data_IF_134263840197
#
_entry.id   IF_134263840197
#
_cell.length_a   1.000
_cell.length_b   1.000
_cell.length_c   1.000
_cell.angle_alpha   90.00
_cell.angle_beta   90.00
_cell.angle_gamma   90.00
#
_symmetry.space_group_name_H-M   'P 1'
#
loop_
_entity.id
_entity.type
_entity.pdbx_description
1 polymer ?
#
# COMPACT_ATOMS: atom_id res chain seq x y z
N UNK A 1 -20.44 -27.95 0.03
CA UNK A 1 -19.16 -27.49 -0.49
C UNK A 1 -19.39 -26.83 -1.66
N UNK A 2 -20.27 -26.17 -2.54
CA UNK A 2 -20.31 -24.70 -3.39
C UNK A 2 -20.08 -23.43 -2.10
N UNK A 3 -20.82 -23.44 -1.18
CA UNK A 3 -20.42 -22.25 -0.42
C UNK A 3 -19.04 -21.90 0.37
N UNK A 4 -18.91 -22.75 0.25
CA UNK A 4 -17.05 -22.85 1.08
C UNK A 4 -16.18 -22.50 -0.10
N UNK A 5 -16.36 -23.13 -1.23
CA UNK A 5 -15.14 -22.48 -2.24
C UNK A 5 -15.71 -21.13 -2.62
N UNK A 6 -17.03 -20.41 -2.42
CA UNK A 6 -17.58 -18.92 -2.54
C UNK A 6 -16.41 -18.29 -1.44
N UNK A 7 -17.07 -18.25 -0.39
CA UNK A 7 -16.37 -17.84 0.69
C UNK A 7 -14.99 -18.07 0.31
N UNK A 8 -14.05 -18.88 0.21
CA UNK A 8 -12.68 -18.88 0.11
C UNK A 8 -12.57 -18.15 -1.38
N UNK A 9 -13.16 -18.44 -2.16
CA UNK A 9 -12.74 -17.44 -3.64
C UNK A 9 -12.99 -16.33 -3.31
N UNK A 10 -13.27 -15.85 -2.65
CA UNK A 10 -14.32 -14.37 -1.65
C UNK A 10 -13.10 -13.88 -0.71
N UNK A 11 -12.70 -14.50 0.03
CA UNK A 11 -11.58 -14.13 1.18
C UNK A 11 -9.66 -14.09 0.22
N UNK A 12 -9.42 -15.03 -0.84
CA UNK A 12 -8.44 -14.55 -1.50
C UNK A 12 -8.16 -13.86 -2.45
N UNK A 13 -9.18 -13.43 -3.18
CA UNK A 13 -9.86 -12.21 -3.77
C UNK A 13 -9.52 -10.80 -3.08
N UNK A 14 -10.51 -10.88 -2.51
CA UNK A 14 -10.42 -9.64 -1.01
C UNK A 14 -8.97 -9.29 -0.39
N UNK A 15 -7.90 -10.69 -0.06
CA UNK A 15 -6.91 -10.63 0.54
C UNK A 15 -5.75 -9.68 -0.80
N UNK A 16 -6.05 -10.45 -1.91
CA UNK A 16 -4.91 -10.29 -3.31
C UNK A 16 -4.87 -8.61 -3.43
N UNK A 17 -6.37 -8.23 -3.68
CA UNK A 17 -6.85 -7.14 -4.27
C UNK A 17 -6.58 -5.80 -3.34
N UNK A 18 -6.33 -6.08 -2.12
CA UNK A 18 -6.16 -5.59 -0.72
C UNK A 18 -4.77 -5.31 -1.00
N UNK A 19 -4.14 -6.20 -0.97
CA UNK A 19 -2.36 -6.18 -1.35
C UNK A 19 -2.04 -5.19 -2.48
N UNK A 20 -2.85 -5.33 -3.67
CA UNK A 20 -2.47 -4.81 -5.21
C UNK A 20 -2.85 -3.16 -4.45
N UNK A 21 -3.98 -2.88 -4.39
CA UNK A 21 -4.35 -1.69 -3.72
C UNK A 21 -3.80 -0.88 -2.86
N UNK A 22 -2.93 -1.42 -1.58
CA UNK A 22 -2.37 -1.26 -0.67
C UNK A 22 -1.07 -1.06 -1.74
N UNK A 23 -0.33 -1.36 -2.67
CA UNK A 23 1.18 -1.03 -3.36
C UNK A 23 0.87 -0.02 -4.36
N UNK A 24 -0.60 0.08 -4.96
CA UNK A 24 -0.91 1.47 -5.49
C UNK A 24 -0.97 2.66 -4.80
N UNK A 25 -0.97 2.42 -3.71
CA UNK A 25 -1.25 3.57 -2.78
C UNK A 25 -0.32 3.85 -2.39
N UNK A 26 1.00 3.43 -2.18
CA UNK A 26 2.69 3.74 -1.60
C UNK A 26 2.52 5.73 -1.95
N UNK A 27 2.57 6.52 -0.78
CA UNK A 27 2.95 7.60 -0.37
C UNK A 27 1.62 8.75 -0.59
N UNK A 28 0.29 8.16 -1.36
CA UNK A 28 -0.92 8.73 -1.45
C UNK A 28 -1.66 9.17 0.20
N UNK A 29 -0.79 8.91 1.88
CA UNK A 29 -1.08 9.94 2.27
C UNK A 29 -0.72 11.28 2.73
N UNK A 30 0.53 11.36 2.17
CA UNK A 30 0.78 12.93 1.96
C UNK A 30 -0.16 13.75 1.34
N UNK A 31 -0.60 15.30 1.82
CA UNK A 31 -1.51 15.90 1.27
C UNK A 31 -0.95 16.71 -0.07
N UNK A 32 0.37 16.42 -0.44
CA UNK A 32 1.04 17.30 -1.30
C UNK A 32 1.68 16.42 -2.42
N UNK A 33 1.09 15.10 -2.04
CA UNK A 33 1.09 13.40 -2.70
C UNK A 33 1.83 13.97 -4.88
N UNK A 34 0.36 14.72 -4.99
CA UNK A 34 0.49 15.27 -6.66
C UNK A 34 1.80 16.04 -7.18
N UNK A 35 2.53 16.73 -6.30
CA UNK A 35 3.53 17.63 -6.28
C UNK A 35 4.36 17.02 -5.55
N UNK A 36 4.46 16.07 -4.92
CA UNK A 36 5.83 15.74 -4.33
C UNK A 36 6.77 14.82 -5.64
N UNK A 37 7.73 15.41 -5.98
CA UNK A 37 8.62 14.44 -6.60
C UNK A 37 10.14 14.03 -5.90
N UNK A 38 10.48 13.13 -6.46
CA UNK A 38 11.90 12.46 -6.02
C UNK A 38 12.94 12.81 -7.11
N UNK A 39 14.62 13.57 -6.78
CA UNK A 39 15.23 13.82 -7.67
C UNK A 39 16.50 12.78 -7.58
N UNK A 40 16.62 11.87 -8.21
CA UNK A 40 17.51 11.60 -8.66
C UNK A 40 19.00 11.81 -9.01
N UNK A 41 20.22 11.38 -9.18
CA UNK A 41 21.15 11.12 -10.11
C UNK A 41 20.73 10.24 -10.82
N UNK A 42 21.53 10.39 -12.38
CA UNK A 42 21.66 8.86 -13.34
C UNK A 42 22.82 8.88 -14.06
N UNK A 43 23.29 7.44 -14.58
CA UNK A 43 24.29 7.44 -15.29
C UNK A 43 23.54 6.43 -16.42
N UNK A 44 24.00 6.91 -17.68
CA UNK A 44 23.46 6.48 -18.93
C UNK A 44 22.23 6.31 -18.76
N UNK A 45 21.30 6.47 -18.20
CA UNK A 45 19.63 6.37 -17.95
C UNK A 45 19.54 5.76 -16.71
N UNK A 46 20.83 4.64 -16.15
CA UNK A 46 20.90 4.15 -15.03
C UNK A 46 20.55 5.19 -13.16
N UNK A 47 19.46 4.94 -12.43
CA UNK A 47 19.35 5.62 -11.35
C UNK A 47 20.06 5.50 -10.52
N UNK A 48 20.58 5.57 -9.36
CA UNK A 48 21.61 6.12 -8.66
C UNK A 48 20.66 5.89 -7.19
N UNK A 49 21.18 5.20 -6.04
CA UNK A 49 20.28 4.70 -5.22
C UNK A 49 20.90 6.24 -4.19
N UNK A 50 20.03 7.06 -3.88
CA UNK A 50 20.59 8.32 -3.03
C UNK A 50 21.21 9.31 -3.78
N UNK A 51 21.38 11.09 -3.08
CA UNK A 51 21.93 11.58 -3.80
C UNK A 51 23.54 12.24 -2.51
N UNK A 52 23.65 13.01 -3.09
CA UNK A 52 25.05 14.04 -2.08
C UNK A 52 23.67 15.15 -1.15
N UNK A 53 24.22 15.49 0.02
CA UNK A 53 23.64 15.98 0.96
C UNK A 53 23.68 17.24 0.52
N UNK A 54 24.53 17.79 -0.16
CA UNK A 54 24.98 19.06 -0.88
C UNK A 54 23.51 19.44 -2.09
N UNK A 55 23.08 18.23 -2.61
CA UNK A 55 22.90 18.46 -3.89
C UNK A 55 20.99 19.40 -3.59
N UNK A 56 20.80 19.27 -2.70
CA UNK A 56 19.70 19.87 -2.91
C UNK A 56 19.79 21.47 -1.92
N UNK A 57 21.10 21.92 -1.08
CA UNK A 57 21.41 23.22 -1.46
C UNK A 57 21.75 24.02 -2.68
N UNK A 58 22.14 22.94 -3.57
CA UNK A 58 22.70 23.35 -5.19
C UNK A 58 21.41 24.14 -5.78
N UNK A 59 20.30 23.02 -5.38
CA UNK A 59 19.45 23.05 -6.65
C UNK A 59 18.24 24.41 -5.47
N UNK A 60 18.31 24.51 -4.66
CA UNK A 60 17.43 25.55 -3.48
C UNK A 60 18.21 26.74 -4.48
N UNK A 61 19.21 27.16 -4.39
CA UNK A 61 20.42 28.31 -4.63
C UNK A 61 20.40 28.68 -6.06
N UNK A 62 19.93 27.53 -7.11
CA UNK A 62 19.97 27.46 -8.33
C UNK A 62 18.67 27.78 -9.40
N UNK A 63 18.13 27.00 -9.04
CA UNK A 63 16.75 26.95 -9.14
C UNK A 63 15.87 26.64 -8.07
N UNK A 64 15.55 27.24 -7.29
CA UNK A 64 14.74 27.41 -6.25
C UNK A 64 14.02 28.35 -7.27
N UNK A 65 13.22 28.88 -8.00
CA UNK A 65 12.25 29.16 -8.35
C UNK A 65 11.38 28.19 -9.23
N UNK A 66 12.00 27.63 -9.62
CA UNK A 66 10.90 26.17 -10.33
C UNK A 66 10.70 25.50 -9.26
N UNK A 67 10.69 25.03 -7.84
CA UNK A 67 10.20 24.10 -7.25
C UNK A 67 9.78 25.15 -5.82
N UNK A 68 8.44 24.46 -5.53
CA UNK A 68 8.70 25.73 -4.14
C UNK A 68 9.42 25.09 -2.65
N UNK A 69 9.89 24.18 -2.78
CA UNK A 69 10.52 23.40 -1.64
C UNK A 69 11.38 22.23 -2.34
N UNK A 70 13.21 22.11 -1.83
CA UNK A 70 13.70 20.86 -1.62
C UNK A 70 14.03 20.55 -0.40
N UNK A 71 13.74 19.25 -0.12
CA UNK A 71 14.38 18.67 1.35
C UNK A 71 14.76 17.45 1.28
N UNK A 72 15.73 17.45 2.32
CA UNK A 72 16.55 16.03 2.49
C UNK A 72 16.48 14.96 3.78
N UNK A 73 16.10 13.69 3.04
CA UNK A 73 16.11 12.83 4.06
C UNK A 73 17.17 11.52 3.83
N UNK A 74 18.09 11.43 5.11
CA UNK A 74 19.07 10.61 4.88
C UNK A 74 17.63 9.19 6.40
N UNK A 75 18.39 8.24 5.25
CA UNK A 75 18.20 7.15 7.23
C UNK A 75 19.21 6.48 7.76
N UNK A 76 19.23 7.03 8.89
CA UNK A 76 19.62 6.45 9.82
C UNK A 76 19.74 5.31 10.45
N UNK A 77 18.88 4.46 10.54
CA UNK A 77 18.30 3.36 10.87
C UNK A 77 18.18 2.62 11.98
N UNK A 78 18.63 1.84 12.42
CA UNK A 78 18.77 1.43 14.27
C UNK A 78 19.20 1.97 14.65
N UNK A 79 19.10 2.98 15.87
CA UNK A 79 19.91 3.68 16.84
C UNK A 79 19.04 3.55 17.90
N UNK A 80 20.57 2.88 18.77
CA UNK A 80 20.22 2.79 20.48
C UNK A 80 20.35 4.34 21.12
N UNK A 81 19.18 4.33 21.76
CA UNK A 81 18.92 5.38 22.68
C UNK A 81 18.86 5.18 24.25
N UNK A 82 19.60 6.13 25.31
CA UNK A 82 18.85 6.08 26.33
C UNK A 82 17.92 7.04 26.65
N UNK A 83 16.86 6.28 26.81
CA UNK A 83 15.19 7.51 27.54
C UNK A 83 15.57 8.09 28.71
N UNK A 84 15.59 9.64 28.95
CA UNK A 84 15.19 9.67 30.34
C UNK A 84 13.85 9.97 30.62
N UNK A 85 12.80 8.81 31.76
CA UNK A 85 11.68 9.29 31.52
C UNK A 85 11.35 10.01 32.80
N UNK A 86 9.91 10.52 33.91
CA UNK A 86 9.85 11.41 34.75
C UNK A 86 11.21 11.38 35.93
N UNK A 87 10.86 10.01 36.33
CA UNK A 87 11.55 9.53 37.12
C UNK A 87 13.03 9.46 37.21
N UNK A 88 13.95 10.32 36.59
CA UNK A 88 15.34 10.23 35.78
C UNK A 88 15.62 8.85 35.71
N UNK A 89 15.08 7.62 35.45
CA UNK A 89 15.16 6.77 35.11
C UNK A 89 15.40 6.52 33.97
N UNK A 90 17.23 5.46 33.40
CA UNK A 90 17.17 5.96 32.31
C UNK A 90 17.26 4.20 31.59
N UNK A 91 16.12 4.11 30.47
CA UNK A 91 15.80 3.45 29.84
C UNK A 91 16.27 3.07 28.22
N UNK A 92 16.96 1.79 28.30
CA UNK A 92 17.22 1.66 26.88
C UNK A 92 16.64 1.29 25.81
N UNK A 93 16.49 1.54 24.28
CA UNK A 93 15.41 1.52 23.58
C UNK A 93 16.26 1.46 22.07
N UNK A 94 15.97 0.77 20.86
CA UNK A 94 16.48 0.98 19.88
C UNK A 94 15.48 1.09 19.02
N UNK A 95 15.51 2.47 18.07
CA UNK A 95 14.51 3.38 17.34
C UNK A 95 15.29 2.98 15.70
N UNK A 96 14.47 2.99 15.05
CA UNK A 96 14.04 3.06 13.83
C UNK A 96 13.83 4.47 12.94
N UNK A 97 15.28 5.48 12.59
CA UNK A 97 15.39 6.72 12.73
C UNK A 97 15.90 7.08 11.16
N UNK A 98 15.41 8.17 10.77
CA UNK A 98 15.64 9.41 9.96
C UNK A 98 16.42 10.33 10.16
N UNK A 99 17.17 11.08 9.73
CA UNK A 99 17.61 12.35 9.86
C UNK A 99 16.65 13.15 8.40
N UNK A 100 16.05 14.12 9.24
CA UNK A 100 15.00 15.04 7.81
C UNK A 100 15.39 16.47 8.13
N UNK A 101 15.64 17.76 7.28
CA UNK A 101 16.10 19.28 7.42
C UNK A 101 14.19 19.66 7.81
N UNK A 102 14.44 21.05 7.79
CA UNK A 102 13.79 21.83 8.54
C UNK A 102 12.12 21.78 7.24
N UNK A 103 12.86 21.79 5.94
CA UNK A 103 12.00 21.69 5.08
C UNK A 103 11.08 20.41 5.24
N UNK A 104 11.20 19.63 5.51
CA UNK A 104 10.77 18.27 5.56
C UNK A 104 8.80 18.44 5.91
N UNK A 105 8.50 19.43 6.75
CA UNK A 105 7.37 19.77 6.97
C UNK A 105 6.53 20.29 5.62
N UNK A 106 7.00 21.01 4.99
CA UNK A 106 6.36 21.82 4.00
C UNK A 106 6.25 20.80 2.80
N UNK A 107 7.12 20.03 2.82
CA UNK A 107 6.49 18.61 1.94
C UNK A 107 5.47 17.38 2.43
N UNK A 108 6.07 17.03 3.43
CA UNK A 108 5.20 15.95 3.63
C UNK A 108 4.07 16.06 4.58
N UNK A 109 4.09 17.44 5.34
CA UNK A 109 2.97 17.73 6.30
C UNK A 109 2.41 16.86 7.48
N UNK A 110 3.43 16.40 8.01
CA UNK A 110 3.16 15.17 9.35
C UNK A 110 2.16 15.71 9.98
N UNK A 111 1.31 15.22 10.18
CA UNK A 111 0.06 15.86 11.26
C UNK A 111 0.95 15.45 12.65
N UNK A 112 0.88 16.89 13.46
CA UNK A 112 1.31 16.91 14.75
C UNK A 112 0.15 16.61 15.88
N UNK A 113 0.65 15.82 16.65
CA UNK A 113 -0.42 15.70 18.12
C UNK A 113 0.32 16.36 19.42
N UNK A 114 1.60 16.44 19.60
CA UNK A 114 2.01 17.40 20.84
C UNK A 114 3.25 18.24 20.80
N UNK A 115 3.66 19.15 20.81
CA UNK A 115 4.84 20.11 20.74
C UNK A 115 4.70 20.94 19.27
N UNK A 116 5.67 21.00 18.77
CA UNK A 116 5.72 22.15 17.27
C UNK A 116 7.07 21.88 16.32
N UNK A 117 6.37 21.55 15.80
CA UNK A 117 7.51 21.31 14.29
C UNK A 117 8.35 22.67 14.11
N UNK A 118 7.71 23.47 14.09
CA UNK A 118 8.60 24.92 13.87
C UNK A 118 9.65 25.11 15.21
N UNK A 119 9.87 24.26 16.47
CA UNK A 119 10.49 24.27 17.30
C UNK A 119 11.48 23.17 17.22
N UNK A 120 11.14 22.10 16.65
CA UNK A 120 12.17 21.26 16.22
C UNK A 120 12.90 22.00 15.29
N UNK A 121 12.81 22.32 14.33
CA UNK A 121 13.21 23.01 13.10
C UNK A 121 14.14 23.80 13.19
N UNK A 122 14.06 24.47 14.69
CA UNK A 122 15.30 25.74 14.80
C UNK A 122 15.68 24.86 16.21
N UNK A 123 15.70 24.02 16.77
CA UNK A 123 16.34 23.52 18.09
C UNK A 123 17.72 22.71 17.50
N UNK A 124 18.87 23.02 18.12
CA UNK A 124 20.09 21.80 17.75
C UNK A 124 19.33 20.55 18.34
N UNK A 125 20.06 19.52 17.80
CA UNK A 125 19.55 18.00 18.07
C UNK A 125 18.36 17.72 18.41
N UNK A 126 17.69 18.19 17.62
CA UNK A 126 15.81 18.22 18.31
C UNK A 126 15.67 16.86 17.06
N UNK A 127 14.65 16.26 18.45
CA UNK A 127 14.28 15.00 17.62
C UNK A 127 12.48 15.00 17.90
N UNK A 128 11.51 14.41 16.93
CA UNK A 128 10.31 14.45 16.42
C UNK A 128 10.03 12.69 16.83
N UNK A 129 9.30 12.51 17.57
CA UNK A 129 8.64 10.66 17.54
C UNK A 129 7.50 10.62 17.26
N UNK A 130 7.11 9.29 16.45
CA UNK A 130 5.93 9.33 16.20
C UNK A 130 5.00 9.06 17.37
N UNK A 131 3.58 9.04 17.70
CA UNK A 131 2.76 9.05 18.52
C UNK A 131 2.68 7.55 18.73
N UNK A 132 2.47 6.12 18.15
CA UNK A 132 2.92 4.78 19.01
C UNK A 132 4.49 4.71 19.76
N UNK A 133 5.39 5.44 19.31
CA UNK A 133 6.83 5.64 20.38
C UNK A 133 6.61 6.25 21.38
N UNK A 134 5.91 7.79 21.22
CA UNK A 134 5.57 8.09 22.69
C UNK A 134 4.31 7.41 23.73
N UNK A 135 3.60 6.51 23.36
CA UNK A 135 2.53 6.31 24.27
C UNK A 135 3.81 4.81 24.63
N UNK A 136 4.78 4.00 24.07
CA UNK A 136 6.00 3.26 24.50
C UNK A 136 6.68 3.95 25.86
N UNK A 137 6.87 5.31 25.83
CA UNK A 137 7.78 5.81 26.31
C UNK A 137 6.92 6.65 27.90
N UNK A 138 6.08 6.86 27.42
CA UNK A 138 4.97 8.27 28.49
C UNK A 138 3.45 7.60 28.23
N UNK A 139 2.97 7.76 29.50
CA UNK A 139 1.73 8.07 29.88
C UNK A 139 0.84 8.57 28.95
N UNK A 140 1.50 9.60 28.48
CA UNK A 140 0.58 11.12 27.62
C UNK A 140 1.57 11.44 26.94
N UNK A 141 1.20 11.65 25.94
CA UNK A 141 2.31 12.10 24.64
C UNK A 141 2.63 13.95 24.85
N UNK A 142 2.13 14.71 25.86
CA UNK A 142 2.14 15.92 25.80
C UNK A 142 3.63 15.73 27.00
N UNK A 143 3.64 14.64 27.89
CA UNK A 143 4.64 14.24 28.80
C UNK A 143 6.31 14.28 28.01
N UNK A 144 6.02 13.40 27.34
CA UNK A 144 6.87 13.42 26.21
C UNK A 144 7.96 14.51 25.77
N UNK A 145 7.21 15.70 25.54
CA UNK A 145 7.97 16.93 25.24
C UNK A 145 8.91 17.87 26.16
N UNK A 146 10.11 17.78 25.79
CA UNK A 146 11.05 18.64 26.48
C UNK A 146 12.26 17.31 27.26
N UNK A 147 11.59 15.87 27.17
CA UNK A 147 12.55 14.76 27.43
C UNK A 147 13.77 14.62 26.33
N UNK A 148 14.22 14.15 27.57
CA UNK A 148 16.30 13.91 26.99
C UNK A 148 16.09 12.45 26.03
N UNK A 149 17.06 12.00 25.20
CA UNK A 149 16.94 10.71 24.59
C UNK A 149 18.94 10.92 24.39
N UNK A 150 19.26 10.14 25.19
CA UNK A 150 20.85 9.88 24.58
C UNK A 150 21.12 9.54 23.38
N UNK A 151 21.68 9.82 22.42
CA UNK A 151 22.35 8.12 21.19
C UNK A 151 23.57 7.65 22.01
N UNK A 152 23.52 6.28 22.14
CA UNK A 152 24.87 5.86 22.45
C UNK A 152 25.68 4.81 21.93
N UNK A 153 25.17 4.58 20.41
CA UNK A 153 25.93 4.39 19.65
C UNK A 153 26.63 5.76 18.47
N UNK A 154 27.73 5.50 18.34
CA UNK A 154 27.95 6.28 17.33
C UNK A 154 27.42 5.85 15.63
N UNK A 155 26.88 6.43 14.81
CA UNK A 155 26.94 6.85 12.93
C UNK A 155 28.17 6.78 12.81
N UNK A 156 28.70 5.56 12.12
CA UNK A 156 30.22 5.30 11.38
C UNK A 156 31.09 6.41 11.44
N UNK A 157 32.17 5.56 12.65
CA UNK A 157 33.32 6.43 12.76
C UNK A 157 33.55 7.98 12.01
N UNK A 158 33.43 8.77 12.89
CA UNK A 158 33.94 9.77 13.17
C UNK A 158 35.27 9.85 13.71
N UNK A 159 36.56 9.56 12.92
CA UNK A 159 37.73 9.24 13.99
C UNK A 159 38.25 10.07 15.11
N UNK A 160 37.27 11.29 15.03
CA UNK A 160 37.84 12.09 16.57
C UNK A 160 36.73 11.78 17.89
N UNK A 161 35.94 11.21 18.02
CA UNK A 161 34.86 10.78 19.35
C UNK A 161 35.80 9.55 19.93
N UNK A 162 36.48 9.93 21.03
CA UNK A 162 37.26 9.24 22.13
C UNK A 162 35.80 7.76 22.65
N UNK A 163 36.08 6.96 22.92
CA UNK A 163 35.11 5.95 23.98
C UNK A 163 34.60 6.43 24.78
N UNK A 164 34.83 7.82 25.41
CA UNK A 164 34.68 8.37 27.01
C UNK A 164 33.81 9.37 26.77
N UNK A 165 33.41 10.24 25.22
CA UNK A 165 32.83 11.39 25.22
C UNK A 165 31.00 10.51 24.86
N UNK A 166 30.35 10.98 26.37
CA UNK A 166 28.86 10.50 26.64
C UNK A 166 28.17 10.60 25.37
N UNK A 167 27.13 10.25 24.72
CA UNK A 167 26.18 9.98 23.66
C UNK A 167 25.84 11.31 23.22
N UNK A 168 25.90 11.10 21.92
CA UNK A 168 24.74 12.95 21.64
C UNK A 168 23.22 12.79 22.35
N UNK A 169 23.35 13.88 23.18
CA UNK A 169 21.99 14.84 23.44
C UNK A 169 20.68 15.07 22.45
N UNK A 170 19.66 14.50 22.73
CA UNK A 170 18.75 15.25 21.69
C UNK A 170 17.36 15.39 22.68
N UNK A 171 16.46 16.36 22.36
CA UNK A 171 15.30 16.68 22.70
C UNK A 171 14.07 16.43 21.71
N UNK A 172 13.17 15.86 23.01
CA UNK A 172 12.17 15.61 22.39
C UNK A 172 11.12 16.83 21.89
N UNK A 173 10.93 17.29 20.97
CA UNK A 173 10.38 18.53 20.60
C UNK A 173 9.30 18.52 20.17
N UNK A 174 8.28 17.20 19.34
CA UNK A 174 7.23 17.09 18.56
C UNK A 174 6.81 16.06 18.97
N UNK A 175 5.47 15.89 18.92
CA UNK A 175 5.09 13.96 18.80
C UNK A 175 4.20 14.12 17.65
N UNK A 176 4.44 13.20 16.30
CA UNK A 176 3.29 13.44 15.10
C UNK A 176 2.83 11.94 15.05
N UNK A 177 1.47 12.09 14.15
CA UNK A 177 0.68 11.18 14.22
C UNK A 177 2.12 9.81 13.27
N UNK A 178 1.10 8.58 13.48
CA UNK A 178 1.97 7.61 13.00
C UNK A 178 2.75 7.80 11.60
N UNK A 179 3.63 7.48 10.69
CA UNK A 179 3.92 7.57 9.22
C UNK A 179 2.95 6.29 8.84
N UNK A 180 2.22 5.90 8.37
CA UNK A 180 1.51 5.02 7.72
C UNK A 180 2.33 3.91 7.05
N UNK A 181 2.71 2.88 7.00
CA UNK A 181 3.45 1.48 6.64
C UNK A 181 3.47 1.67 4.82
N UNK A 182 2.92 1.81 4.22
CA UNK A 182 2.40 2.30 2.93
C UNK A 182 3.05 3.42 2.21
N UNK A 183 4.54 4.10 2.87
CA UNK A 183 5.26 5.26 2.46
C UNK A 183 6.76 4.67 1.99
N UNK A 184 6.90 5.29 1.00
CA UNK A 184 8.31 4.71 0.50
C UNK A 184 9.69 5.17 1.21
N UNK A 185 9.53 5.86 2.20
CA UNK A 185 10.60 6.11 3.11
C UNK A 185 10.50 5.00 4.08
N UNK A 186 9.28 4.23 4.07
CA UNK A 186 9.67 3.39 5.25
C UNK A 186 10.20 1.96 4.57
N UNK A 187 10.67 2.11 3.52
CA UNK A 187 11.84 1.25 2.42
C UNK A 187 11.90 -0.75 2.94
N UNK A 188 12.52 -0.41 4.50
CA UNK A 188 12.71 -1.24 5.12
C UNK A 188 11.78 -1.55 6.45
N UNK A 189 11.71 -0.33 7.50
CA UNK A 189 10.69 -0.50 8.86
C UNK A 189 10.03 0.59 8.96
N UNK A 190 9.17 0.66 9.76
CA UNK A 190 8.74 1.83 10.41
C UNK A 190 9.34 3.02 10.78
N UNK A 191 9.34 4.18 10.72
CA UNK A 191 9.95 5.44 11.26
C UNK A 191 9.09 5.40 12.40
N UNK A 192 10.87 5.36 13.78
CA UNK A 192 9.97 5.80 15.02
C UNK A 192 10.19 7.16 15.03
N UNK A 193 11.30 7.56 14.92
CA UNK A 193 11.93 8.57 15.31
C UNK A 193 12.76 9.47 14.19
N UNK A 194 12.46 10.97 14.23
CA UNK A 194 12.71 11.82 12.85
C UNK A 194 13.80 12.66 13.94
N UNK A 195 15.40 12.93 12.93
CA UNK A 195 16.28 13.47 13.85
C UNK A 195 16.46 14.75 13.19
N UNK A 196 16.42 16.14 13.99
CA UNK A 196 16.33 17.49 13.11
C UNK A 196 17.79 18.50 13.70
N UNK A 197 18.44 19.18 12.85
CA UNK A 197 19.23 19.87 12.88
C UNK A 197 20.45 18.72 14.14
N UNK A 198 20.78 17.60 13.59
CA UNK A 198 22.04 17.28 14.44
C UNK A 198 23.26 17.92 13.93
N UNK A 199 24.06 18.02 15.27
CA UNK A 199 25.30 18.36 14.81
C UNK A 199 26.32 17.61 14.71
N UNK A 200 26.19 16.55 14.70
CA UNK A 200 26.83 15.09 13.64
C UNK A 200 26.76 14.18 12.83
N UNK A 201 25.18 15.15 12.55
CA UNK A 201 24.17 13.76 11.42
C UNK A 201 24.55 13.43 9.91
N UNK A 202 24.07 12.84 9.56
CA UNK A 202 24.53 12.49 8.03
C UNK A 202 24.78 13.37 7.03
N UNK A 203 23.52 14.54 7.02
CA UNK A 203 23.94 15.78 5.93
C UNK A 203 25.00 16.20 6.14
N UNK A 204 25.91 16.64 7.44
CA UNK A 204 27.09 16.89 7.80
C UNK A 204 28.57 16.31 7.50
N UNK A 205 28.55 14.80 7.40
CA UNK A 205 29.10 13.15 7.08
C UNK A 205 28.69 13.24 5.84
N UNK A 206 27.99 13.74 5.17
CA UNK A 206 28.00 13.52 3.57
C UNK A 206 28.31 14.53 3.07
N UNK A 207 28.89 15.60 3.57
CA UNK A 207 29.01 16.92 2.93
C UNK A 207 29.87 16.81 1.79
N UNK A 208 31.12 15.34 1.53
CA UNK A 208 32.16 15.61 0.83
C UNK A 208 30.77 15.51 -0.82
N UNK A 209 31.27 15.97 -2.05
CA UNK A 209 30.57 15.59 -2.75
C UNK A 209 30.15 14.64 -3.58
N UNK A 210 31.31 13.41 -3.12
CA UNK A 210 31.32 12.09 -3.45
C UNK A 210 30.40 11.26 -2.45
N UNK A 211 29.74 11.24 -1.56
CA UNK A 211 29.08 10.32 -0.99
C UNK A 211 27.16 10.24 -0.71
N UNK A 212 26.95 9.51 -1.54
CA UNK A 212 25.45 8.94 -1.55
C UNK A 212 25.17 8.72 -0.41
N UNK A 213 23.50 8.31 0.06
CA UNK A 213 23.03 8.22 1.30
C UNK A 213 21.54 9.00 1.63
N UNK A 214 21.77 10.44 1.61
CA UNK A 214 20.43 11.60 1.16
C UNK A 214 19.72 11.08 0.04
N UNK A 215 18.42 11.23 0.59
CA UNK A 215 17.39 11.21 -0.62
C UNK A 215 16.78 12.75 -0.94
N UNK A 216 16.74 13.33 -1.63
CA UNK A 216 16.40 14.57 -2.50
C UNK A 216 14.69 14.40 -2.82
N UNK A 217 13.84 15.43 -2.12
CA UNK A 217 12.71 15.27 -2.66
C UNK A 217 12.64 16.86 -3.24
N UNK A 218 11.63 16.98 -3.99
CA UNK A 218 10.79 18.60 -4.60
C UNK A 218 9.34 18.61 -3.81
N UNK A 219 9.14 19.91 -4.03
CA UNK A 219 7.45 20.30 -3.75
C UNK A 219 7.80 20.99 -4.92
N UNK A 220 6.94 20.62 -5.81
CA UNK A 220 6.50 21.73 -6.87
C UNK A 220 5.14 22.80 -7.04
N UNK A 221 5.78 23.55 -7.37
CA UNK A 221 4.47 24.94 -7.60
C UNK A 221 3.23 24.03 -8.42
N UNK A 222 2.09 24.43 -7.85
CA UNK A 222 0.48 24.38 -8.61
C UNK A 222 0.80 24.56 -10.23
N UNK A 223 0.09 23.22 -10.53
CA UNK A 223 -0.26 22.86 -11.99
C UNK A 223 1.42 22.47 -12.66
N UNK A 224 2.75 22.43 -12.18
CA UNK A 224 3.83 21.69 -12.80
C UNK A 224 3.77 20.71 -12.45
N UNK A 225 4.61 19.84 -13.20
CA UNK A 225 4.52 18.17 -13.21
C UNK A 225 6.25 17.86 -13.27
N UNK A 226 6.74 16.85 -13.00
CA UNK A 226 7.89 16.17 -12.45
C UNK A 226 8.32 16.04 -14.28
N UNK A 227 7.81 15.86 -15.36
CA UNK A 227 7.91 15.92 -16.87
C UNK A 227 8.78 17.85 -17.21
N UNK A 228 7.87 18.47 -16.54
CA UNK A 228 8.21 19.92 -16.79
C UNK A 228 9.50 19.92 -16.07
N UNK A 229 9.54 19.71 -15.21
CA UNK A 229 10.98 19.96 -14.04
C UNK A 229 12.01 19.49 -14.78
N UNK A 230 12.37 18.54 -15.57
CA UNK A 230 13.03 17.41 -16.03
C UNK A 230 13.39 17.67 -17.26
N UNK A 231 12.57 18.60 -18.43
CA UNK A 231 12.62 19.89 -19.14
C UNK A 231 13.34 21.02 -18.71
N UNK A 232 13.45 21.42 -17.90
CA UNK A 232 14.40 22.80 -17.10
C UNK A 232 15.74 22.40 -17.08
N UNK A 233 15.81 20.74 -16.14
CA UNK A 233 17.19 20.15 -16.23
C UNK A 233 17.84 19.96 -17.03
N UNK A 234 17.14 19.12 -17.94
CA UNK A 234 17.68 19.10 -19.45
C UNK A 234 18.57 20.08 -20.30
N UNK A 235 17.06 20.41 -20.27
CA UNK A 235 17.59 22.26 -21.32
C UNK A 235 18.78 22.78 -20.61
N UNK A 236 18.72 23.44 -19.07
CA UNK A 236 20.09 23.96 -18.54
C UNK A 236 21.00 22.68 -18.55
N UNK A 237 21.54 22.01 -19.14
CA UNK A 237 22.42 20.98 -18.77
C UNK A 237 22.54 20.62 -17.15
N UNK A 238 21.73 20.51 -16.42
CA UNK A 238 21.99 20.28 -14.94
C UNK A 238 22.36 19.21 -14.76
N UNK A 239 24.01 18.74 -14.03
CA UNK A 239 24.79 17.84 -13.79
C UNK A 239 25.16 17.93 -12.41
N UNK A 240 25.40 16.74 -11.87
CA UNK A 240 26.38 16.82 -10.86
C UNK A 240 27.28 15.82 -10.48
N UNK A 241 28.61 16.53 -10.33
CA UNK A 241 29.87 15.83 -11.14
C UNK A 241 30.13 15.03 -9.29
N UNK A 242 30.12 13.77 -9.24
CA UNK A 242 30.42 13.12 -8.22
C UNK A 242 31.75 12.08 -8.94
N UNK A 243 32.63 11.39 -8.20
CA UNK A 243 33.58 10.25 -8.76
C UNK A 243 34.51 10.94 -10.02
N UNK A 244 34.56 11.73 -10.15
CA UNK A 244 35.19 12.31 -11.52
C UNK A 244 34.10 12.04 -12.37
N UNK A 245 32.96 12.38 -12.66
CA UNK A 245 31.81 11.87 -13.60
C UNK A 245 30.74 12.90 -13.26
N UNK A 246 30.23 13.52 -14.26
CA UNK A 246 29.16 13.79 -14.39
C UNK A 246 27.67 13.61 -14.24
N UNK A 247 27.18 13.60 -13.52
CA UNK A 247 25.62 12.55 -13.52
C UNK A 247 24.87 13.50 -14.00
N UNK A 248 23.95 13.17 -14.56
CA UNK A 248 22.14 13.57 -15.36
C UNK A 248 21.16 13.40 -13.90
N UNK A 249 20.66 14.78 -13.40
CA UNK A 249 19.43 14.72 -12.82
C UNK A 249 17.99 14.51 -13.24
N UNK A 250 17.67 13.30 -12.66
CA UNK A 250 16.45 12.98 -12.90
C UNK A 250 15.34 13.08 -11.91
N UNK A 251 14.16 13.79 -12.35
CA UNK A 251 13.16 13.76 -11.36
C UNK A 251 11.87 12.73 -11.51
N UNK A 252 11.28 12.34 -10.88
CA UNK A 252 10.09 10.82 -10.52
C UNK A 252 9.47 11.68 -9.58
N UNK A 253 7.97 11.63 -9.95
CA UNK A 253 6.78 11.75 -9.47
C UNK A 253 6.86 10.54 -7.75
N UNK A 254 6.72 11.41 -6.74
CA UNK A 254 6.87 10.40 -5.69
C UNK A 254 6.35 8.94 -5.50
N UNK A 255 6.52 7.66 -4.62
CA UNK A 255 6.00 6.61 -5.13
C UNK A 255 6.37 5.39 -6.57
N UNK A 256 7.22 6.54 -7.33
CA UNK A 256 7.48 6.18 -8.61
C UNK A 256 8.66 6.44 -9.27
N UNK A 257 9.89 6.59 -8.22
CA UNK A 257 11.24 6.79 -7.69
C UNK A 257 11.87 5.31 -7.37
N UNK A 258 13.35 5.42 -8.27
CA UNK A 258 13.81 3.85 -8.02
C UNK A 258 13.49 2.96 -8.49
N UNK A 259 14.17 2.21 -9.29
CA UNK A 259 14.00 1.19 -10.25
C UNK A 259 12.84 -0.20 -9.41
N UNK A 260 12.56 -0.04 -8.46
CA UNK A 260 11.62 -0.55 -7.68
C UNK A 260 10.15 -0.42 -8.23
N UNK A 261 9.83 1.05 -8.57
CA UNK A 261 8.38 1.28 -9.18
C UNK A 261 7.59 0.63 -10.37
N UNK A 262 8.68 0.27 -10.56
CA UNK A 262 8.04 -0.68 -12.21
C UNK A 262 8.09 -2.23 -11.63
N UNK A 263 8.82 -3.04 -10.59
CA UNK A 263 8.46 -4.01 -10.11
C UNK A 263 7.08 -3.63 -9.08
N UNK A 264 6.88 -2.97 -8.29
CA UNK A 264 6.12 -2.71 -7.73
C UNK A 264 4.90 -2.66 -8.54
N UNK A 265 4.61 -1.81 -9.49
CA UNK A 265 3.92 -1.50 -10.63
C UNK A 265 3.31 -2.90 -11.45
N UNK A 266 4.57 -4.10 -11.78
CA UNK A 266 4.56 -5.25 -12.48
C UNK A 266 3.64 -5.88 -11.40
N UNK A 267 4.17 -6.44 -10.08
CA UNK A 267 3.54 -6.61 -9.07
C UNK A 267 2.32 -6.60 -8.91
N UNK A 268 1.99 -5.63 -8.93
CA UNK A 268 0.40 -4.93 -8.19
C UNK A 268 -0.39 -5.36 -9.52
N UNK A 269 -0.07 -5.43 -10.50
CA UNK A 269 -0.45 -5.79 -11.79
C UNK A 269 -0.61 -6.92 -12.00
N UNK A 270 0.06 -8.13 -11.86
CA UNK A 270 0.09 -9.23 -11.84
C UNK A 270 -0.79 -9.48 -10.63
N UNK A 271 -1.02 -9.25 -9.14
CA UNK A 271 -1.47 -9.79 -8.16
C UNK A 271 -2.98 -9.11 -8.39
N UNK A 272 -3.55 -8.28 -8.99
CA UNK A 272 -4.73 -7.92 -9.73
C UNK A 272 -5.42 -8.74 -10.40
N UNK A 273 -4.69 -9.12 -11.03
CA UNK A 273 -5.01 -9.78 -13.04
C UNK A 273 -5.33 -11.31 -11.96
N UNK A 274 -4.61 -12.12 -11.15
CA UNK A 274 -4.56 -13.40 -10.20
C UNK A 274 -6.03 -12.49 -9.12
N UNK A 275 -6.21 -12.15 -8.56
CA UNK A 275 -7.26 -11.30 -7.76
C UNK A 275 -8.50 -11.86 -8.22
N UNK A 276 -8.72 -11.05 -9.51
CA UNK A 276 -9.76 -11.28 -10.61
C UNK A 276 -9.70 -12.57 -11.25
N UNK A 277 -9.28 -13.34 -11.56
CA UNK A 277 -8.91 -14.85 -11.72
C UNK A 277 -9.58 -15.36 -11.05
N UNK A 278 -9.14 -15.28 -9.85
CA UNK A 278 -9.43 -15.86 -8.39
C UNK A 278 -11.03 -15.81 -8.38
N UNK A 279 -11.64 -14.60 -8.45
CA UNK A 279 -12.82 -14.57 -8.46
C UNK A 279 -14.06 -14.84 -9.41
N UNK A 280 -13.25 -15.12 -10.78
CA UNK A 280 -13.73 -15.46 -11.60
C UNK A 280 -14.17 -16.93 -10.96
N UNK A 281 -13.12 -18.02 -11.17
CA UNK A 281 -13.26 -19.25 -10.82
C UNK A 281 -14.12 -19.60 -9.66
N UNK A 282 -14.25 -18.48 -9.14
CA UNK A 282 -15.11 -18.77 -7.70
C UNK A 282 -16.62 -18.56 -7.95
N UNK A 283 -16.64 -17.46 -8.67
CA UNK A 283 -17.77 -17.30 -9.72
C UNK A 283 -18.77 -18.06 -10.49
N UNK A 284 -17.44 -18.67 -11.38
CA UNK A 284 -18.18 -19.95 -12.26
C UNK A 284 -18.62 -21.05 -11.59
N UNK A 285 -17.90 -21.67 -10.53
CA UNK A 285 -17.86 -22.90 -9.90
C UNK A 285 -19.29 -22.06 -8.83
N UNK A 286 -19.53 -21.67 -8.37
CA UNK A 286 -21.20 -20.95 -7.90
C UNK A 286 -22.30 -20.81 -8.98
N UNK A 287 -21.97 -20.10 -9.82
CA UNK A 287 -23.03 -20.36 -10.61
C UNK A 287 -23.30 -22.08 -11.61
N UNK A 288 -22.33 -22.42 -12.18
CA UNK A 288 -22.38 -23.54 -11.99
C UNK A 288 -22.95 -24.62 -11.13
N UNK A 289 -23.32 -24.34 -10.13
CA UNK A 289 -23.72 -25.54 -8.67
C UNK A 289 -25.53 -24.70 -8.83
N UNK A 290 -25.59 -23.09 -9.12
CA UNK A 290 -26.79 -22.71 -8.60
C UNK A 290 -27.71 -23.27 -10.20
N UNK A 291 -27.38 -22.90 -11.71
CA UNK A 291 -27.86 -23.42 -12.87
C UNK A 291 -27.73 -24.87 -12.92
N UNK A 292 -27.32 -25.66 -12.45
CA UNK A 292 -27.71 -26.94 -11.91
C UNK A 292 -28.76 -27.08 -11.30
N UNK A 293 -28.70 -26.62 -10.39
CA UNK A 293 -30.00 -27.05 -9.50
C UNK A 293 -31.25 -26.28 -9.91
N UNK A 294 -31.24 -24.82 -10.60
CA UNK A 294 -32.70 -24.29 -11.28
C UNK A 294 -32.93 -25.54 -12.60
N UNK A 295 -31.92 -25.87 -13.06
CA UNK A 295 -32.18 -26.74 -14.74
C UNK A 295 -33.07 -28.01 -13.93
N UNK A 296 -32.46 -28.47 -12.72
CA UNK A 296 -33.07 -29.64 -11.91
C UNK A 296 -34.75 -29.03 -11.31
N UNK A 297 -34.99 -28.28 -11.22
CA UNK A 297 -36.35 -27.84 -10.87
C UNK A 297 -36.98 -27.50 -11.35
N UNK A 298 -36.80 -26.98 -12.89
CA UNK A 298 -37.26 -26.25 -14.19
C UNK A 298 -38.83 -26.89 -14.10
N UNK A 299 -38.93 -28.04 -13.86
CA UNK A 299 -40.53 -28.68 -14.06
C UNK A 299 -41.76 -27.94 -13.24
N UNK A 300 -41.04 -27.51 -11.92
CA UNK A 300 -41.65 -26.93 -10.95
C UNK A 300 -42.18 -25.24 -11.11
N UNK A 301 -41.05 -25.03 -11.70
CA UNK A 301 -41.06 -23.53 -12.51
C UNK A 301 -41.83 -23.64 -13.19
N UNK A 302 -42.07 -24.06 -14.35
CA UNK A 302 -43.22 -24.71 -15.66
C UNK A 302 -44.73 -24.43 -14.92
N UNK A 303 -45.08 -25.28 -13.96
CA UNK A 303 -45.95 -25.53 -13.17
C UNK A 303 -46.53 -24.03 -12.45
N UNK A 304 -45.92 -23.77 -12.02
CA UNK A 304 -46.15 -22.55 -11.33
C UNK A 304 -46.40 -21.35 -12.46
N UNK A 305 -45.50 -21.23 -13.38
CA UNK A 305 -46.05 -20.64 -14.69
C UNK A 305 -47.21 -20.51 -15.22
N UNK A 306 -47.62 -22.08 -15.25
CA UNK A 306 -49.25 -22.12 -15.53
C UNK A 306 -50.37 -21.96 -14.58
N UNK A 307 -50.03 -21.78 -13.38
CA UNK A 307 -50.79 -21.50 -12.36
C UNK A 307 -50.47 -19.70 -12.25
N UNK A 308 -50.25 -18.82 -13.03
CA UNK A 308 -50.16 -17.70 -13.37
C UNK A 308 -49.67 -16.97 -12.61
N UNK A 309 -48.11 -17.68 -11.76
CA UNK A 309 -47.30 -17.14 -10.93
C UNK A 309 -46.48 -15.78 -11.80
N UNK A 310 -46.31 -14.39 -11.31
CA UNK A 310 -45.73 -13.77 -11.93
C UNK A 310 -44.38 -13.61 -12.13
N UNK A 311 -43.66 -13.27 -12.90
CA UNK A 311 -42.03 -13.11 -12.86
C UNK A 311 -41.20 -12.57 -12.19
N UNK A 312 -42.17 -11.45 -11.41
CA UNK A 312 -41.10 -10.74 -10.20
C UNK A 312 -40.99 -12.10 -8.96
N UNK A 313 -41.96 -12.69 -8.92
CA UNK A 313 -42.17 -13.46 -7.55
C UNK A 313 -41.02 -14.64 -7.79
N UNK A 314 -40.90 -14.72 -9.20
CA UNK A 314 -39.94 -16.07 -9.74
C UNK A 314 -38.25 -15.60 -9.68
N UNK A 315 -38.37 -14.08 -9.91
CA UNK A 315 -36.96 -13.82 -9.69
C UNK A 315 -36.73 -13.43 -8.64
N UNK A 316 -37.62 -13.28 -7.17
CA UNK A 316 -37.47 -12.81 -6.24
C UNK A 316 -37.34 -14.25 -5.18
N UNK A 317 -37.49 -15.07 -5.54
CA UNK A 317 -37.85 -16.67 -4.93
C UNK A 317 -36.40 -16.85 -5.25
N UNK A 318 -35.79 -16.87 -6.88
CA UNK A 318 -34.22 -17.21 -6.85
C UNK A 318 -33.25 -16.21 -6.33
N UNK A 319 -33.54 -14.82 -6.25
CA UNK A 319 -32.98 -13.92 -5.80
C UNK A 319 -32.88 -14.20 -4.15
N UNK A 320 -33.82 -14.38 -3.35
CA UNK A 320 -34.25 -15.02 -1.97
C UNK A 320 -32.77 -16.55 -1.47
N UNK A 321 -33.19 -17.35 -2.19
CA UNK A 321 -32.02 -18.38 -2.19
C UNK A 321 -30.49 -17.36 -2.64
N UNK A 322 -30.13 -17.36 -3.32
CA UNK A 322 -29.09 -16.70 -3.27
C UNK A 322 -28.28 -15.56 -2.51
N UNK A 323 -29.37 -15.05 -2.44
CA UNK A 323 -29.11 -14.09 -0.77
C UNK A 323 -28.50 -14.78 0.34
N UNK A 324 -29.14 -15.49 0.38
CA UNK A 324 -28.98 -16.21 1.36
C UNK A 324 -27.54 -17.83 1.68
N UNK A 325 -27.31 -17.62 0.37
CA UNK A 325 -25.79 -18.10 0.26
C UNK A 325 -24.77 -17.51 -0.06
N UNK A 326 -25.02 -16.22 -0.38
CA UNK A 326 -24.12 -15.31 -0.07
C UNK A 326 -23.99 -14.53 1.12
N UNK A 327 -25.07 -14.62 2.18
CA UNK A 327 -24.86 -14.10 3.22
C UNK A 327 -23.99 -15.30 4.19
N UNK A 328 -24.30 -16.42 3.79
CA UNK A 328 -23.46 -17.92 4.35
C UNK A 328 -21.89 -17.65 4.34
N UNK A 329 -21.75 -17.50 2.84
CA UNK A 329 -20.51 -17.75 2.41
C UNK A 329 -19.71 -16.22 3.23
N UNK A 330 -20.56 -14.86 2.95
CA UNK A 330 -19.88 -13.98 4.04
C UNK A 330 -19.40 -13.86 5.05
N UNK A 331 -20.44 -14.34 5.86
CA UNK A 331 -20.19 -14.64 7.57
C UNK A 331 -19.14 -15.81 7.70
N UNK A 332 -18.69 -16.66 6.99
CA UNK A 332 -17.54 -17.76 6.67
C UNK A 332 -16.52 -17.07 6.15
N UNK A 333 -16.13 -16.04 5.37
CA UNK A 333 -15.43 -15.40 4.77
C UNK A 333 -15.11 -14.05 5.98
N UNK A 334 -15.91 -13.35 7.08
CA UNK A 334 -15.47 -12.02 7.64
C UNK A 334 -14.79 -13.19 8.91
N UNK A 335 -15.34 -14.48 9.17
CA UNK A 335 -14.51 -15.14 9.98
C UNK A 335 -13.15 -15.76 10.08
N UNK A 336 -12.94 -16.03 8.84
CA UNK A 336 -11.46 -16.10 8.41
C UNK A 336 -10.64 -14.82 8.21
N UNK A 337 -11.27 -13.85 7.83
CA UNK A 337 -10.77 -12.65 8.22
C UNK A 337 -10.26 -11.98 9.10
N UNK A 338 -11.19 -12.72 10.11
CA UNK A 338 -10.40 -12.55 11.96
C UNK A 338 -9.74 -13.03 12.02
N UNK A 339 -9.54 -14.64 12.04
CA UNK A 339 -8.60 -15.79 12.16
C UNK A 339 -7.46 -15.19 11.60
N UNK A 340 -7.19 -15.19 10.43
CA UNK A 340 -5.69 -14.29 9.78
C UNK A 340 -5.27 -13.39 10.21
N UNK A 341 -6.11 -12.14 10.43
CA UNK A 341 -5.75 -11.20 10.57
C UNK A 341 -5.17 -10.66 11.83
N UNK A 342 -5.48 -11.40 12.72
CA UNK A 342 -4.53 -11.45 14.17
C UNK A 342 -3.09 -12.48 14.20
N UNK A 343 -2.56 -13.09 12.99
CA UNK A 343 -1.99 -13.50 12.67
C UNK A 343 -0.44 -13.49 11.25
N UNK A 344 -1.37 -12.65 10.62
CA UNK A 344 -0.49 -12.31 9.03
C UNK A 344 -0.01 -10.79 9.15
N UNK A 345 1.32 -10.94 9.47
CA UNK A 345 2.75 -9.96 9.65
C UNK A 345 3.32 -10.48 8.12
N UNK A 346 2.54 -10.02 6.98
CA UNK A 346 3.51 -10.60 5.86
C UNK A 346 4.52 -9.26 5.40
N UNK A 347 5.83 -10.06 5.95
CA UNK A 347 6.73 -9.24 5.41
C UNK A 347 7.56 -10.34 4.16
N UNK A 348 7.36 -9.56 3.07
CA UNK A 348 8.25 -9.24 1.47
C UNK A 348 9.55 -8.84 1.82
N UNK A 349 10.43 -9.56 2.08
CA UNK A 349 11.92 -8.85 1.96
C UNK A 349 12.11 -7.73 2.71
N UNK A 350 11.30 -6.60 2.05
CA UNK A 350 11.81 -5.02 2.18
C UNK A 350 10.46 -4.18 2.84
N UNK A 351 9.03 -4.86 2.32
CA UNK A 351 8.21 -4.67 2.42
C UNK A 351 7.23 -5.46 3.73
N UNK A 352 7.31 -4.48 4.22
CA UNK A 352 6.08 -5.04 5.95
C UNK A 352 4.92 -4.34 5.35
N UNK A 353 4.22 -5.44 4.69
CA UNK A 353 2.54 -5.28 4.47
C UNK A 353 1.80 -6.20 6.01
N UNK A 354 1.48 -4.66 6.59
CA UNK A 354 0.82 -4.14 7.22
C UNK A 354 -0.89 -4.95 6.84
N UNK A 355 -1.61 -6.14 7.37
CA UNK A 355 -2.88 -5.82 6.90
C UNK A 355 -3.90 -4.93 7.39
N UNK A 356 -4.38 -3.99 7.51
CA UNK A 356 -5.20 -3.19 7.58
C UNK A 356 -6.90 -4.03 8.17
N UNK A 357 -7.24 -4.84 9.12
CA UNK A 357 -8.17 -5.18 9.22
C UNK A 357 -9.28 -4.50 9.21
N UNK A 358 -9.39 -3.32 9.42
CA UNK A 358 -10.70 -2.28 9.35
C UNK A 358 -10.93 -2.04 8.11
N UNK A 359 -9.79 -1.62 7.10
CA UNK A 359 -10.14 -1.58 5.71
C UNK A 359 -10.31 -2.78 4.65
N UNK A 360 -9.60 -3.77 5.45
CA UNK A 360 -9.71 -5.03 4.63
C UNK A 360 -11.52 -5.64 4.76
N UNK A 361 -11.69 -5.42 5.34
CA UNK A 361 -13.50 -5.20 6.00
C UNK A 361 -14.50 -5.12 5.69
N UNK A 362 -13.80 -3.30 5.72
CA UNK A 362 -14.69 -2.08 4.28
C UNK A 362 -14.94 -2.83 2.98
N UNK A 363 -13.46 -3.78 2.68
CA UNK A 363 -13.80 -3.51 1.73
C UNK A 363 -14.25 -4.49 0.46
N UNK A 364 -13.86 -5.77 1.65
CA UNK A 364 -14.62 -7.20 1.34
C UNK A 364 -16.39 -6.46 1.60
N UNK A 365 -16.72 -5.85 2.35
CA UNK A 365 -18.15 -5.54 2.32
C UNK A 365 -18.66 -4.85 0.78
N UNK A 366 -17.91 -3.68 0.88
CA UNK A 366 -17.79 -3.69 -0.84
C UNK A 366 -18.08 -4.30 -1.86
N UNK A 367 -17.45 -5.34 -1.79
CA UNK A 367 -17.42 -6.40 -3.16
C UNK A 367 -18.98 -7.40 -2.77
N UNK A 368 -19.02 -7.86 -1.62
CA UNK A 368 -20.54 -8.24 -1.54
C UNK A 368 -21.52 -7.51 -1.92
N UNK A 369 -21.68 -6.38 -1.65
CA UNK A 369 -22.64 -5.28 -1.97
C UNK A 369 -22.77 -5.40 -3.84
N UNK A 370 -21.46 -5.49 -4.35
CA UNK A 370 -21.45 -5.22 -5.75
C UNK A 370 -22.20 -6.87 -6.50
N UNK A 371 -21.48 -7.65 -5.28
CA UNK A 371 -21.74 -9.45 -5.75
C UNK A 371 -23.40 -9.49 -5.93
N UNK A 372 -24.02 -8.88 -5.05
CA UNK A 372 -25.70 -9.07 -4.74
C UNK A 372 -25.98 -8.13 -5.58
N UNK A 373 -25.80 -6.85 -6.18
CA UNK A 373 -26.40 -6.60 -6.97
C UNK A 373 -26.07 -7.48 -8.09
N UNK A 374 -25.18 -7.59 -8.89
CA UNK A 374 -24.53 -8.37 -10.28
C UNK A 374 -25.98 -9.83 -9.89
N UNK A 375 -25.65 -9.90 -8.75
CA UNK A 375 -26.90 -11.46 -8.46
C UNK A 375 -27.92 -11.06 -8.55
N UNK A 376 -28.88 -9.91 -8.49
CA UNK A 376 -29.89 -9.62 -8.28
C UNK A 376 -30.46 -9.39 -10.05
N UNK A 377 -29.28 -8.89 -10.38
CA UNK A 377 -29.98 -8.68 -12.24
C UNK A 377 -29.52 -9.74 -12.95
N UNK A 378 -28.86 -10.64 -12.89
CA UNK A 378 -28.40 -12.14 -12.90
C UNK A 378 -30.20 -13.04 -12.63
N UNK A 379 -30.58 -12.92 -11.57
CA UNK A 379 -32.15 -13.12 -11.34
C UNK A 379 -32.97 -13.03 -12.13
N UNK A 380 -32.81 -11.36 -11.99
CA UNK A 380 -34.16 -11.22 -13.42
C UNK A 380 -34.20 -11.15 -14.74
N UNK A 381 -32.63 -11.54 -15.08
CA UNK A 381 -32.51 -11.90 -16.43
C UNK A 381 -32.85 -13.53 -16.63
N UNK A 382 -32.33 -14.14 -15.37
CA UNK A 382 -32.84 -15.74 -15.70
C UNK A 382 -34.28 -15.80 -15.98
N UNK A 383 -35.30 -15.35 -14.89
CA UNK A 383 -36.52 -14.82 -14.89
C UNK A 383 -37.36 -14.73 -16.48
N UNK A 384 -36.72 -13.57 -16.34
CA UNK A 384 -37.36 -13.38 -18.08
C UNK A 384 -36.84 -14.31 -19.12
N UNK A 385 -35.77 -15.05 -19.14
CA UNK A 385 -35.22 -16.05 -20.07
C UNK A 385 -36.31 -17.12 -20.19
N UNK A 386 -36.91 -17.82 -18.79
CA UNK A 386 -37.58 -18.40 -18.51
C UNK A 386 -39.63 -18.41 -18.85
N UNK A 387 -39.36 -16.69 -18.64
CA UNK A 387 -40.87 -16.40 -19.08
C UNK A 387 -40.71 -16.63 -21.02
N UNK A 388 -39.75 -16.45 -21.96
CA UNK A 388 -39.54 -16.58 -23.19
C UNK A 388 -39.59 -17.66 -23.40
N UNK A 389 -39.43 -18.78 -22.74
CA UNK A 389 -39.45 -20.40 -23.22
C UNK A 389 -41.02 -21.09 -23.51
N UNK A 390 -40.46 -21.73 -24.42
CA UNK A 390 -42.39 -22.45 -24.62
C UNK A 390 -42.86 -23.16 -23.38
N UNK A 391 -43.73 -23.40 -22.58
CA UNK A 391 -44.14 -24.55 -21.87
C UNK A 391 -44.11 -26.09 -22.52
N UNK A 392 -44.07 -25.95 -23.99
CA UNK A 392 -43.70 -27.51 -24.40
C UNK A 392 -42.86 -27.88 -24.08
N UNK A 393 -41.41 -26.75 -24.54
CA UNK A 393 -40.03 -27.41 -24.33
C UNK A 393 -39.56 -27.64 -23.13
N UNK A 394 -39.84 -26.46 -21.78
CA UNK A 394 -40.08 -26.51 -20.49
C UNK A 394 -40.54 -28.00 -19.89
N UNK A 395 -41.46 -29.01 -20.39
CA UNK A 395 -41.79 -29.87 -19.95
C UNK A 395 -41.24 -31.01 -20.81
N UNK A 396 -40.82 -31.10 -21.80
CA UNK A 396 -40.57 -32.12 -22.17
C UNK A 396 -38.35 -32.17 -22.14
N UNK A 397 -37.94 -33.14 -22.64
CA UNK A 397 -36.21 -33.64 -22.14
C UNK A 397 -35.38 -32.73 -22.69
N UNK A 398 -36.08 -31.65 -23.60
CA UNK A 398 -35.38 -30.98 -24.45
C UNK A 398 -34.34 -30.24 -24.25
N UNK A 399 -33.81 -29.73 -22.90
CA UNK A 399 -32.85 -28.86 -22.34
C UNK A 399 -31.81 -29.95 -22.02
N UNK A 400 -32.04 -30.74 -22.13
CA UNK A 400 -30.72 -32.12 -21.40
C UNK A 400 -29.58 -31.66 -22.38
N UNK A 401 -29.85 -31.33 -23.43
CA UNK A 401 -28.65 -31.47 -24.48
C UNK A 401 -28.19 -30.34 -24.56
N UNK A 402 -28.50 -29.26 -23.86
CA UNK A 402 -28.06 -27.56 -24.07
C UNK A 402 -27.56 -27.61 -22.76
N UNK A 403 -27.75 -28.18 -21.57
CA UNK A 403 -27.08 -28.71 -20.16
C UNK A 403 -25.85 -29.12 -20.40
N UNK A 404 -25.53 -30.52 -20.43
CA UNK A 404 -24.33 -30.71 -21.04
C UNK A 404 -23.45 -29.77 -21.72
N UNK A 405 -23.90 -29.01 -23.19
CA UNK A 405 -22.94 -27.81 -23.52
C UNK A 405 -22.44 -26.64 -22.79
N UNK A 406 -23.46 -26.78 -21.85
CA UNK A 406 -23.36 -25.13 -21.17
C UNK A 406 -22.32 -25.77 -19.61
N UNK A 407 -22.54 -27.09 -18.99
CA UNK A 407 -21.55 -27.14 -18.40
C UNK A 407 -20.08 -27.86 -18.88
N UNK A 408 -19.97 -28.01 -19.80
CA UNK A 408 -18.78 -28.46 -20.46
C UNK A 408 -18.00 -27.26 -20.89
N UNK A 409 -18.67 -26.38 -21.08
CA UNK A 409 -18.03 -25.24 -21.99
C UNK A 409 -17.56 -24.14 -20.33
N UNK A 410 -18.21 -24.48 -19.18
CA UNK A 410 -18.00 -23.57 -17.83
C UNK A 410 -16.50 -24.46 -17.26
N UNK A 411 -16.46 -26.14 -17.55
CA UNK A 411 -15.84 -26.33 -16.76
C UNK A 411 -14.03 -26.57 -17.75
N UNK A 412 -14.33 -26.57 -18.92
CA UNK A 412 -13.12 -26.22 -20.01
C UNK A 412 -12.94 -24.23 -19.70
N UNK A 413 -13.74 -24.04 -19.45
CA UNK A 413 -12.84 -22.56 -18.73
C UNK A 413 -12.25 -22.41 -17.36
N UNK A 414 -12.71 -23.02 -16.75
CA UNK A 414 -12.03 -23.67 -15.51
C UNK A 414 -10.79 -24.00 -15.27
N UNK A 415 -10.94 -24.89 -16.30
CA UNK A 415 -9.59 -25.92 -16.58
C UNK A 415 -8.28 -24.62 -17.69
N UNK A 416 -9.13 -24.11 -18.19
CA UNK A 416 -8.17 -23.31 -19.29
C UNK A 416 -7.16 -21.98 -17.89
N UNK A 417 -8.12 -21.55 -16.44
CA UNK A 417 -7.82 -20.66 -15.77
C UNK A 417 -6.81 -21.53 -14.59
N UNK A 418 -6.91 -22.67 -14.66
CA UNK A 418 -6.20 -23.68 -13.54
C UNK A 418 -4.64 -23.71 -14.77
N UNK A 419 -4.67 -24.14 -15.81
CA UNK A 419 -3.73 -23.90 -16.47
C UNK A 419 -3.14 -22.34 -16.70
N UNK A 420 -3.68 -21.39 -16.74
CA UNK A 420 -3.25 -20.27 -16.78
C UNK A 420 -2.24 -20.18 -15.33
N UNK A 421 -2.91 -20.45 -14.17
CA UNK A 421 -2.42 -20.32 -12.79
C UNK A 421 -1.13 -20.93 -12.46
N UNK A 422 -1.05 -22.12 -13.21
CA UNK A 422 0.31 -23.26 -13.13
C UNK A 422 1.45 -22.93 -14.14
N UNK A 423 1.11 -22.23 -15.75
CA UNK A 423 2.31 -21.51 -16.10
C UNK A 423 2.48 -20.38 -15.57
N UNK A 424 1.67 -19.06 -15.22
CA UNK A 424 2.07 -18.03 -14.73
C UNK A 424 3.02 -18.73 -13.47
N UNK A 425 2.65 -19.62 -12.22
CA UNK A 425 3.94 -20.20 -11.29
C UNK A 425 4.69 -20.40 -11.70
N UNK A 426 4.76 -21.55 -12.78
CA UNK A 426 6.61 -22.49 -13.60
C UNK A 426 7.01 -20.87 -14.02
N UNK A 427 6.59 -19.95 -14.69
CA UNK A 427 7.04 -18.83 -15.15
C UNK A 427 8.08 -17.71 -14.58
N UNK A 428 7.21 -18.00 -12.79
CA UNK A 428 7.97 -16.96 -12.01
C UNK A 428 8.95 -17.65 -11.38
N UNK A 429 8.84 -18.89 -11.56
CA UNK A 429 9.98 -19.56 -10.54
C UNK A 429 11.58 -20.46 -11.28
N UNK A 430 10.97 -19.94 -13.08
CA UNK A 430 12.02 -19.97 -13.67
C UNK A 430 12.86 -18.61 -13.86
#
# INVERSE_FOLDING_TARGET
ISNIGLAVGLLCFSICFYCSRYMQSVDQCFNNYHRLVDINLADEGRMLSGTPAILAEKLTKEYGHEVEAYSRVAYARQRPFDVYTNDEKKLPYTFECIEVDSFFNRLFTPTVVAGSWRVAAYTPNAVVITESTARKLFPYNQEAIGKRMVMTSKIWSSPKTTPDSGGISYTIQAVIKDIPANVSMNFMRTIEVLILNDSEGLFKMTGNNDQTGVYTYGLLHEGRTAKDLNEVYRKSNVTHRMFNCDYDLIVSPIGKSNGNSDMITIFSSITSIVAVLILLVALLNFFHFQIGSIINRQREFTIRKIIGNDMFHLAMMLFVQLFLVIVIASLFMFGLIEILSSGMHISLSDLSLSIDRERLMLQAGQYIIILLIATFVICFSVAFYIRRVNIQLGMSNGLKSKKHFFRNSMLGIQFFICWLFVSMTVALYL
#
